data_IF_045522035748
#
_entry.id   IF_045522035748
#
_cell.length_a   1.000
_cell.length_b   1.000
_cell.length_c   1.000
_cell.angle_alpha   90.00
_cell.angle_beta   90.00
_cell.angle_gamma   90.00
#
_symmetry.space_group_name_H-M   'P 1'
#
loop_
_entity.id
_entity.type
_entity.pdbx_description
1 polymer ?
#
# COMPACT_ATOMS: atom_id res chain seq x y z
N UNK A 1 18.90 12.34 16.10
CA UNK A 1 20.55 11.61 16.21
C UNK A 1 20.29 10.40 15.29
N UNK A 2 20.36 10.11 14.44
CA UNK A 2 21.08 10.04 13.22
C UNK A 2 22.15 9.04 13.28
N UNK A 3 21.55 7.97 11.94
CA UNK A 3 22.86 7.44 10.91
C UNK A 3 22.56 7.54 9.73
N UNK A 4 23.10 8.94 9.07
CA UNK A 4 23.23 9.24 7.49
C UNK A 4 24.98 8.71 7.32
N UNK A 5 24.94 7.53 6.59
CA UNK A 5 26.21 7.05 5.96
C UNK A 5 26.28 7.04 4.59
N UNK A 6 27.44 7.39 3.89
CA UNK A 6 27.34 7.60 2.51
C UNK A 6 27.26 7.79 1.71
N UNK A 7 28.16 8.59 1.15
CA UNK A 7 28.19 9.73 -0.43
C UNK A 7 29.04 9.17 -1.32
N UNK A 8 28.30 9.72 -2.53
CA UNK A 8 29.38 9.41 -3.51
C UNK A 8 28.43 8.47 -4.99
N UNK A 9 27.88 9.95 -5.81
CA UNK A 9 27.14 9.22 -6.95
C UNK A 9 26.47 8.54 -7.85
N UNK A 10 25.21 8.90 -8.13
CA UNK A 10 24.39 8.05 -8.92
C UNK A 10 22.99 7.60 -8.48
N UNK A 11 22.74 8.36 -7.81
CA UNK A 11 20.65 8.54 -6.99
C UNK A 11 20.67 6.82 -6.58
N UNK A 12 20.90 6.57 -5.28
CA UNK A 12 21.01 5.63 -4.31
C UNK A 12 19.64 4.94 -4.82
N UNK A 13 19.37 3.62 -5.24
CA UNK A 13 18.18 3.15 -4.89
C UNK A 13 17.64 2.85 -3.48
N UNK A 14 16.96 3.73 -2.64
CA UNK A 14 16.95 3.17 -1.49
C UNK A 14 15.53 2.90 -1.27
N UNK A 15 15.76 1.41 -0.55
CA UNK A 15 14.66 0.38 -0.16
C UNK A 15 14.72 0.98 1.28
N UNK A 16 13.38 1.49 1.82
CA UNK A 16 13.18 2.15 3.01
C UNK A 16 11.73 1.27 3.92
N UNK A 17 11.52 1.10 5.03
CA UNK A 17 10.48 0.39 5.59
C UNK A 17 9.44 1.96 7.10
N UNK A 18 8.64 1.85 7.14
CA UNK A 18 8.28 2.83 7.90
C UNK A 18 7.03 2.28 8.92
N UNK A 19 7.01 2.60 10.13
CA UNK A 19 6.07 1.96 10.98
C UNK A 19 5.56 2.88 12.10
N UNK A 20 4.16 2.71 12.35
CA UNK A 20 3.57 3.34 13.51
C UNK A 20 4.13 3.19 14.90
N UNK A 21 3.36 3.95 15.57
CA UNK A 21 3.78 3.56 17.20
C UNK A 21 3.54 2.50 17.84
N UNK A 22 2.56 1.57 17.12
CA UNK A 22 1.88 0.24 17.82
C UNK A 22 3.09 -0.94 17.15
N UNK A 23 3.72 -0.41 16.60
CA UNK A 23 4.82 -1.47 15.50
C UNK A 23 3.68 -1.91 14.28
N UNK A 24 3.09 -1.50 13.44
CA UNK A 24 2.95 -1.61 12.27
C UNK A 24 3.27 -1.29 11.08
N UNK A 25 3.47 -1.63 10.31
CA UNK A 25 3.96 -0.96 8.93
C UNK A 25 3.28 0.03 8.47
N UNK A 26 3.58 1.07 8.01
CA UNK A 26 2.76 2.07 7.72
C UNK A 26 3.00 1.88 6.41
N UNK A 27 4.53 1.88 5.81
CA UNK A 27 5.16 2.01 4.16
C UNK A 27 6.33 0.98 4.44
N UNK A 28 6.35 0.45 2.78
CA UNK A 28 7.27 0.18 2.69
C UNK A 28 8.04 0.46 1.31
N UNK A 29 9.18 0.93 0.45
CA UNK A 29 9.69 1.53 -0.39
C UNK A 29 10.40 0.75 -1.06
N UNK A 30 10.71 -0.21 -2.03
CA UNK A 30 11.55 -0.40 -3.13
C UNK A 30 11.97 0.16 -4.20
N UNK A 31 13.31 0.01 -4.58
CA UNK A 31 13.66 0.56 -5.76
C UNK A 31 12.23 0.88 -6.57
N UNK A 32 11.81 -0.43 -6.97
CA UNK A 32 10.75 0.38 -8.20
C UNK A 32 8.72 0.22 -7.17
N UNK A 33 8.95 -0.23 -6.34
CA UNK A 33 7.45 0.23 -5.85
C UNK A 33 7.22 0.54 -4.39
N UNK A 34 6.58 1.18 -4.14
CA UNK A 34 5.56 1.60 -3.13
C UNK A 34 5.19 0.62 -2.50
N UNK A 35 4.80 0.34 -1.21
CA UNK A 35 3.58 -0.42 -0.24
C UNK A 35 3.32 0.65 0.33
N UNK A 36 1.68 1.66 0.63
CA UNK A 36 1.04 1.83 2.13
C UNK A 36 0.21 0.72 2.74
N UNK A 37 0.20 0.59 3.48
CA UNK A 37 -0.24 -0.13 4.77
C UNK A 37 -1.45 0.83 5.61
N UNK A 38 -2.48 0.18 5.73
CA UNK A 38 -3.59 0.74 7.13
C UNK A 38 -4.06 -0.29 7.58
N UNK A 39 -4.22 0.19 9.43
CA UNK A 39 -4.32 -0.75 10.18
C UNK A 39 -5.82 0.15 11.01
N UNK A 40 -6.25 -1.00 11.39
CA UNK A 40 -7.37 -0.89 12.48
C UNK A 40 -7.25 -0.54 13.79
N UNK A 41 -7.93 0.33 14.79
CA UNK A 41 -7.70 0.22 16.01
C UNK A 41 -7.19 -1.06 16.59
N UNK A 42 -7.81 -1.97 15.82
CA UNK A 42 -7.50 -3.86 16.91
C UNK A 42 -6.17 -4.25 16.13
N UNK A 43 -5.11 -3.09 15.37
CA UNK A 43 -4.15 -3.63 14.64
C UNK A 43 -4.28 -4.48 13.85
N UNK A 44 -5.04 -4.44 13.08
CA UNK A 44 -5.50 -5.38 12.10
C UNK A 44 -5.71 -4.85 10.55
N UNK A 45 -4.99 -5.53 9.98
CA UNK A 45 -4.41 -4.50 8.11
C UNK A 45 -5.89 -4.18 7.76
N UNK A 46 -6.26 -3.09 7.75
CA UNK A 46 -7.37 -2.41 6.85
C UNK A 46 -7.22 -2.38 5.34
N UNK A 47 -6.31 -2.22 4.67
CA UNK A 47 -5.99 -1.77 3.79
C UNK A 47 -4.56 -2.23 3.55
N UNK A 48 -4.20 -2.17 1.37
CA UNK A 48 -2.73 -1.57 0.90
C UNK A 48 -3.10 -1.68 -0.48
N UNK A 49 -2.28 -0.52 -0.81
CA UNK A 49 -2.23 -0.18 -1.91
C UNK A 49 -0.67 -0.71 -2.42
N UNK A 50 -0.11 -0.76 -3.28
CA UNK A 50 0.40 -1.56 -3.90
C UNK A 50 0.91 -0.32 -5.36
N UNK A 51 2.13 0.23 -5.39
CA UNK A 51 2.19 1.34 -6.44
C UNK A 51 3.31 1.33 -7.15
N UNK A 52 3.24 0.01 -8.23
CA UNK A 52 4.44 -0.11 -8.95
C UNK A 52 4.12 0.29 -10.04
N UNK A 53 4.97 -0.20 -11.63
CA UNK A 53 3.70 -0.42 -13.12
C UNK A 53 2.32 -0.53 -13.32
N UNK A 54 1.89 -1.41 -11.87
CA UNK A 54 -0.03 -1.52 -12.14
C UNK A 54 0.00 -1.23 -10.17
N UNK A 55 -0.94 -0.21 -10.07
CA UNK A 55 -1.42 -0.13 -8.90
C UNK A 55 -2.70 -0.73 -8.49
N UNK A 56 -2.50 -1.33 -7.05
CA UNK A 56 -3.21 -2.72 -7.01
C UNK A 56 -3.39 -2.02 -5.64
N UNK A 57 -5.38 -1.90 -5.58
CA UNK A 57 -5.63 -2.23 -4.14
C UNK A 57 -6.35 -3.13 -3.56
N UNK A 58 -6.12 -3.53 -2.17
CA UNK A 58 -6.65 -4.64 -1.14
C UNK A 58 -7.57 -4.19 0.34
N UNK A 59 -8.23 -3.76 0.16
CA UNK A 59 -9.41 -3.79 1.45
C UNK A 59 -9.71 -5.03 2.25
N UNK A 60 -9.66 -4.96 3.79
CA UNK A 60 -9.54 -6.14 4.41
C UNK A 60 -10.86 -5.93 5.22
N UNK A 61 -11.72 -6.63 5.46
CA UNK A 61 -13.08 -6.48 6.54
C UNK A 61 -13.19 -7.57 7.84
N UNK A 62 -12.99 -7.45 8.74
CA UNK A 62 -12.65 -8.74 9.55
C UNK A 62 -14.49 -8.70 10.82
N UNK A 63 -14.71 -9.65 10.78
CA UNK A 63 -15.50 -9.98 11.91
C UNK A 63 -15.35 -9.57 13.34
N UNK A 64 -16.79 -10.34 14.08
CA UNK A 64 -16.67 -9.45 15.38
C UNK A 64 -15.42 -10.88 16.40
N UNK A 65 -14.82 -12.09 15.57
CA UNK A 65 -14.19 -12.88 16.61
C UNK A 65 -12.71 -12.53 16.25
N UNK A 66 -12.70 -10.98 14.94
CA UNK A 66 -11.09 -10.62 14.32
C UNK A 66 -11.08 -11.75 12.90
N UNK A 67 -11.68 -12.66 12.31
CA UNK A 67 -11.68 -12.83 11.10
C UNK A 67 -11.69 -12.29 10.52
N UNK A 68 -10.98 -12.44 8.90
CA UNK A 68 -11.12 -12.24 7.98
C UNK A 68 -12.48 -12.38 7.19
N UNK A 69 -13.53 -11.51 7.03
CA UNK A 69 -14.53 -11.96 6.65
C UNK A 69 -14.64 -11.44 5.11
N UNK A 70 -14.06 -10.73 4.69
CA UNK A 70 -14.11 -9.83 3.40
C UNK A 70 -12.54 -9.04 2.86
N UNK A 71 -12.46 -9.57 1.84
CA UNK A 71 -11.69 -9.23 0.75
C UNK A 71 -12.10 -8.58 -0.28
N UNK A 72 -11.83 -7.06 -0.45
CA UNK A 72 -11.89 -6.29 -1.94
C UNK A 72 -10.50 -6.08 -2.64
N UNK A 73 -10.18 -6.81 -3.80
CA UNK A 73 -8.84 -6.17 -4.60
C UNK A 73 -9.26 -6.03 -6.12
N UNK A 74 -8.22 -5.23 -6.64
CA UNK A 74 -8.09 -4.62 -7.96
C UNK A 74 -7.29 -3.84 -8.48
N UNK A 75 -7.29 -3.40 -9.61
CA UNK A 75 -5.54 -2.66 -10.07
C UNK A 75 -6.83 -1.38 -10.52
N UNK A 76 -6.16 -0.15 -10.30
CA UNK A 76 -6.42 0.86 -10.78
C UNK A 76 -5.84 1.25 -11.81
N UNK A 77 -7.14 2.00 -12.78
CA UNK A 77 -6.81 2.28 -14.22
C UNK A 77 -7.15 4.05 -14.24
N UNK A 78 -5.68 4.62 -14.58
CA UNK A 78 -5.63 6.11 -14.73
C UNK A 78 -6.34 6.43 -16.27
N UNK A 79 -6.86 7.45 -16.87
CA UNK A 79 -7.09 8.25 -18.18
C UNK A 79 -6.30 9.21 -17.89
N UNK A 80 -5.06 9.29 -18.78
CA UNK A 80 -4.51 10.92 -19.17
C UNK A 80 -4.78 11.08 -20.28
N UNK A 81 -5.13 12.83 -20.18
CA UNK A 81 -4.88 13.37 -21.47
C UNK A 81 -4.14 14.61 -20.82
N UNK A 82 -2.84 14.73 -22.57
CA UNK A 82 -2.05 16.10 -22.16
C UNK A 82 -0.96 15.70 -20.83
N UNK A 83 -0.91 14.85 -20.45
CA UNK A 83 -0.33 14.70 -19.14
C UNK A 83 -1.20 14.89 -17.92
N UNK A 84 -2.36 15.42 -17.82
CA UNK A 84 -3.44 15.21 -16.71
C UNK A 84 -3.98 13.96 -16.58
N UNK A 85 -4.41 14.08 -15.09
CA UNK A 85 -5.36 12.80 -14.70
C UNK A 85 -6.90 13.73 -15.39
N UNK A 86 -7.64 12.74 -16.29
CA UNK A 86 -8.91 12.84 -16.05
C UNK A 86 -9.95 12.13 -15.31
N UNK A 87 -9.66 10.67 -15.39
CA UNK A 87 -10.12 9.68 -14.60
C UNK A 87 -8.91 8.47 -13.78
N UNK A 88 -9.55 8.04 -12.55
CA UNK A 88 -9.57 6.84 -11.88
C UNK A 88 -9.79 6.28 -11.42
N UNK A 89 -10.03 4.86 -11.76
CA UNK A 89 -10.79 3.95 -11.53
C UNK A 89 -10.21 3.00 -10.78
N UNK A 90 -11.11 2.15 -10.48
CA UNK A 90 -10.47 0.91 -9.80
C UNK A 90 -11.66 -0.25 -9.50
N UNK A 91 -11.51 -1.37 -10.35
CA UNK A 91 -12.55 -2.00 -10.12
C UNK A 91 -12.22 -3.23 -9.03
N UNK A 92 -13.02 -3.83 -7.65
CA UNK A 92 -13.11 -3.81 -6.76
C UNK A 92 -12.94 -5.50 -7.23
N UNK A 93 -12.76 -6.86 -7.34
CA UNK A 93 -12.76 -8.11 -7.01
C UNK A 93 -13.61 -8.42 -5.69
N UNK A 94 -14.45 -9.46 -5.32
CA UNK A 94 -14.89 -9.42 -3.96
C UNK A 94 -14.47 -10.83 -3.58
N UNK A 95 -13.93 -11.42 -2.34
CA UNK A 95 -14.10 -12.63 -1.93
C UNK A 95 -14.30 -12.91 -0.29
N UNK A 96 -15.40 -13.77 -0.31
CA UNK A 96 -16.21 -14.04 1.10
C UNK A 96 -15.16 -14.83 1.51
N UNK A 97 -15.08 -14.81 2.87
CA UNK A 97 -14.53 -15.99 3.59
C UNK A 97 -15.23 -16.52 5.01
N UNK A 98 -15.60 -18.11 4.63
CA UNK A 98 -16.82 -18.57 4.97
C UNK A 98 -15.72 -20.28 6.10
#
# INVERSE_FOLDING_TARGET
MENLAGGGDNASLISFARWDLNGNMTRRRNRDSDRYLCWDEENRLSAVSDQAEETQLSVYLYDANGERAWKFSGTTNLLLINGQILSQQTALNKTLYV
#
